data_IF_279675860139
#
_entry.id   IF_279675860139
#
_cell.length_a   1.000
_cell.length_b   1.000
_cell.length_c   1.000
_cell.angle_alpha   90.00
_cell.angle_beta   90.00
_cell.angle_gamma   90.00
#
_symmetry.space_group_name_H-M   'P 1'
#
loop_
_entity.id
_entity.type
_entity.pdbx_description
1 polymer ?
#
# COMPACT_ATOMS: atom_id res chain seq x y z
N UNK A 1 3.94 24.61 13.90
CA UNK A 1 2.59 23.69 14.28
C UNK A 1 2.48 22.63 13.20
N UNK A 2 3.01 21.32 13.57
CA UNK A 2 2.97 20.07 11.99
C UNK A 2 1.23 20.14 11.87
N UNK A 3 0.86 20.36 10.77
CA UNK A 3 -0.54 20.43 10.26
C UNK A 3 -1.21 19.12 10.23
N UNK A 4 -2.65 18.68 10.26
CA UNK A 4 -3.32 17.83 10.60
C UNK A 4 -3.26 16.79 9.50
N UNK A 5 -3.50 15.95 9.46
CA UNK A 5 -3.17 14.96 8.02
C UNK A 5 -4.37 15.44 7.08
N UNK A 6 -5.59 15.72 7.22
CA UNK A 6 -6.61 15.86 6.56
C UNK A 6 -6.32 17.66 6.24
N UNK A 7 -5.80 18.79 6.86
CA UNK A 7 -5.03 20.06 5.82
C UNK A 7 -4.25 20.16 4.95
N UNK A 8 -3.25 18.73 5.42
CA UNK A 8 -2.65 18.43 4.60
C UNK A 8 -2.59 17.90 2.73
N UNK A 9 -3.62 16.70 3.00
CA UNK A 9 -4.16 16.07 2.01
C UNK A 9 -5.02 17.53 1.23
N UNK A 10 -5.68 18.51 1.89
CA UNK A 10 -6.53 19.81 1.26
C UNK A 10 -5.11 20.34 0.40
N UNK A 11 -4.32 20.99 1.13
CA UNK A 11 -3.91 22.69 0.81
C UNK A 11 -2.32 22.08 0.58
N UNK A 12 -1.00 21.12 0.92
CA UNK A 12 0.08 20.72 0.47
C UNK A 12 0.50 20.45 -0.80
N UNK A 13 1.50 21.03 -1.07
CA UNK A 13 2.23 21.36 -2.05
C UNK A 13 1.56 21.86 -3.10
N UNK A 14 0.43 22.97 -3.24
CA UNK A 14 -0.54 23.61 -4.27
C UNK A 14 -0.25 25.48 -3.70
N UNK A 15 -0.21 25.94 -4.47
CA UNK A 15 -0.65 27.46 -4.58
C UNK A 15 -1.37 28.00 -5.83
N UNK A 16 -2.31 28.55 -5.37
CA UNK A 16 -3.23 29.12 -6.29
C UNK A 16 -2.53 30.16 -7.01
N UNK A 17 -1.81 30.98 -6.46
CA UNK A 17 -1.00 32.43 -6.93
C UNK A 17 -0.18 32.39 -8.24
N UNK A 18 0.22 30.24 -8.32
CA UNK A 18 1.06 30.09 -9.17
C UNK A 18 0.36 29.52 -10.27
N UNK A 19 -0.96 29.44 -10.17
CA UNK A 19 -1.34 28.60 -11.09
C UNK A 19 -2.79 29.45 -11.20
N UNK A 20 -2.48 31.02 -11.62
CA UNK A 20 -3.58 31.80 -12.13
C UNK A 20 -4.67 31.81 -11.30
N UNK A 21 -4.54 31.61 -9.98
CA UNK A 21 -5.57 32.22 -9.04
C UNK A 21 -6.59 30.63 -9.11
N UNK A 22 -5.98 29.72 -9.45
CA UNK A 22 -7.23 28.65 -9.39
C UNK A 22 -7.00 27.87 -8.20
N UNK A 23 -8.34 27.37 -7.48
CA UNK A 23 -8.80 26.50 -5.98
C UNK A 23 -7.83 25.35 -6.58
N UNK A 24 -8.50 24.55 -7.72
CA UNK A 24 -8.27 23.20 -8.03
C UNK A 24 -6.82 22.74 -8.61
N UNK A 25 -6.32 22.35 -8.21
CA UNK A 25 -4.71 21.75 -8.65
C UNK A 25 -4.81 21.76 -10.34
N UNK A 26 -3.93 21.83 -11.61
CA UNK A 26 -4.60 21.96 -13.31
C UNK A 26 -3.77 20.49 -13.45
N UNK A 27 -4.80 20.42 -14.50
CA UNK A 27 -4.36 19.17 -15.04
C UNK A 27 -3.55 19.46 -16.67
N UNK A 28 -1.95 19.10 -16.11
CA UNK A 28 -0.92 19.20 -17.08
C UNK A 28 -0.98 18.02 -18.52
N UNK A 29 -1.70 17.17 -19.23
CA UNK A 29 -2.15 16.51 -19.68
C UNK A 29 -0.05 16.77 -21.30
N UNK A 30 0.70 16.78 -20.99
CA UNK A 30 1.55 16.94 -21.72
C UNK A 30 2.08 16.08 -21.61
N UNK A 31 3.26 14.93 -22.29
CA UNK A 31 4.06 14.05 -22.22
C UNK A 31 5.89 14.77 -22.19
N UNK A 32 5.95 15.77 -22.62
CA UNK A 32 7.35 16.55 -22.47
C UNK A 32 7.36 18.33 -22.41
N UNK A 33 8.28 18.25 -21.80
CA UNK A 33 8.21 20.41 -21.31
C UNK A 33 9.42 20.80 -22.24
N UNK A 34 9.21 22.49 -22.38
CA UNK A 34 10.32 22.63 -23.40
C UNK A 34 11.75 23.38 -22.53
N UNK A 35 12.75 23.40 -22.49
CA UNK A 35 13.75 23.98 -22.09
C UNK A 35 14.09 25.26 -22.59
N UNK A 36 14.28 26.50 -21.55
CA UNK A 36 14.83 27.45 -22.30
C UNK A 36 15.92 27.81 -23.39
N UNK A 37 17.36 26.57 -22.99
CA UNK A 37 18.37 26.22 -23.86
C UNK A 37 19.11 25.00 -23.99
N UNK A 38 19.76 24.86 -24.45
CA UNK A 38 20.31 23.64 -24.64
C UNK A 38 21.52 23.45 -23.12
N UNK A 39 22.10 24.65 -22.81
CA UNK A 39 22.51 24.37 -21.23
C UNK A 39 21.64 24.26 -20.18
N UNK A 40 20.59 25.07 -20.47
CA UNK A 40 19.39 24.21 -19.13
C UNK A 40 18.99 23.03 -19.66
N UNK A 41 18.68 22.18 -20.55
CA UNK A 41 18.64 20.87 -20.56
C UNK A 41 19.57 19.82 -20.54
N UNK A 42 20.82 20.34 -20.19
CA UNK A 42 22.03 19.46 -20.24
C UNK A 42 22.11 19.58 -18.64
N UNK A 43 21.61 20.76 -17.84
CA UNK A 43 21.83 20.37 -16.42
C UNK A 43 20.99 20.05 -16.15
N UNK A 44 19.46 19.97 -16.57
CA UNK A 44 18.28 19.11 -16.39
C UNK A 44 18.97 17.62 -16.22
N UNK A 45 19.11 17.25 -17.46
CA UNK A 45 19.49 15.84 -17.75
C UNK A 45 20.64 15.19 -16.90
N UNK A 46 21.44 16.25 -16.39
CA UNK A 46 22.60 16.39 -15.29
C UNK A 46 22.82 16.16 -13.78
N UNK A 47 20.72 16.15 -13.62
CA UNK A 47 20.32 16.50 -12.10
C UNK A 47 20.78 17.77 -11.60
N UNK A 48 21.13 18.40 -11.82
CA UNK A 48 21.68 19.48 -11.26
C UNK A 48 20.66 20.60 -11.12
N UNK A 49 19.88 20.72 -12.25
CA UNK A 49 18.71 21.99 -11.93
C UNK A 49 17.42 20.93 -12.12
N UNK A 50 16.40 21.46 -11.22
CA UNK A 50 15.09 20.51 -10.76
C UNK A 50 14.33 21.67 -12.00
N UNK A 51 13.85 20.53 -12.70
CA UNK A 51 12.78 21.20 -13.98
C UNK A 51 11.93 19.66 -14.29
N UNK A 52 10.50 19.95 -14.93
CA UNK A 52 9.87 19.36 -15.66
C UNK A 52 10.43 19.38 -16.87
N UNK A 53 10.38 17.50 -17.44
CA UNK A 53 11.28 17.55 -18.59
C UNK A 53 10.00 16.15 -19.48
N UNK A 54 10.01 15.90 -18.89
CA UNK A 54 8.86 14.38 -19.98
C UNK A 54 8.30 13.60 -18.76
N UNK A 55 6.95 13.04 -18.96
CA UNK A 55 5.87 13.20 -17.67
C UNK A 55 6.17 11.90 -17.58
N UNK A 56 6.61 10.45 -18.13
CA UNK A 56 7.41 9.53 -17.19
C UNK A 56 8.33 9.77 -16.12
N UNK A 57 9.24 10.86 -16.25
CA UNK A 57 9.61 10.62 -15.22
C UNK A 57 9.29 11.94 -13.99
N UNK A 58 8.32 12.78 -14.41
CA UNK A 58 7.93 14.42 -13.74
C UNK A 58 6.92 15.04 -14.80
N UNK A 59 5.44 15.29 -13.64
CA UNK A 59 4.52 15.93 -14.25
C UNK A 59 4.05 16.94 -13.21
N UNK A 60 3.61 18.31 -13.44
CA UNK A 60 3.19 18.90 -12.56
C UNK A 60 2.02 18.51 -11.87
N UNK A 61 1.15 17.68 -12.54
CA UNK A 61 -0.06 17.39 -11.84
C UNK A 61 0.19 16.19 -10.51
N UNK A 62 1.17 15.56 -11.39
CA UNK A 62 1.82 14.14 -10.43
C UNK A 62 2.71 14.61 -9.12
N UNK A 63 3.12 15.70 -9.38
CA UNK A 63 3.98 15.95 -8.19
C UNK A 63 3.51 16.99 -7.37
N UNK A 64 2.22 16.95 -7.39
CA UNK A 64 1.16 17.84 -6.38
C UNK A 64 0.98 16.38 -5.31
N UNK A 65 0.53 15.28 -6.45
CA UNK A 65 0.19 14.42 -5.59
C UNK A 65 1.10 13.21 -4.98
N UNK A 66 2.32 13.31 -5.65
CA UNK A 66 3.40 12.55 -5.04
C UNK A 66 4.20 13.50 -3.41
N UNK A 67 4.09 14.88 -3.62
CA UNK A 67 4.39 15.85 -2.38
C UNK A 67 3.13 15.61 -0.96
N UNK A 68 1.97 15.26 -1.51
CA UNK A 68 0.98 15.34 -0.52
C UNK A 68 1.15 14.28 0.19
N UNK A 69 1.65 13.22 -0.62
CA UNK A 69 1.65 11.53 -0.06
C UNK A 69 3.01 11.63 0.89
N UNK A 70 3.74 12.07 0.31
CA UNK A 70 5.39 12.14 1.14
C UNK A 70 4.95 13.27 2.52
N UNK A 71 4.27 13.87 2.59
CA UNK A 71 3.85 14.72 3.78
C UNK A 71 2.93 14.03 4.57
N UNK A 72 1.36 13.34 4.06
CA UNK A 72 0.89 12.62 5.06
C UNK A 72 1.46 11.48 5.35
N UNK A 73 2.80 10.76 5.49
CA UNK A 73 3.61 9.63 5.80
C UNK A 73 4.58 10.39 6.21
N UNK A 74 4.92 12.15 6.30
CA UNK A 74 6.10 12.69 7.22
C UNK A 74 7.85 11.77 5.84
N UNK A 75 7.45 11.63 5.19
CA UNK A 75 8.52 11.61 4.24
C UNK A 75 9.41 12.57 3.36
N UNK A 76 10.52 12.23 3.03
CA UNK A 76 11.37 13.38 2.41
C UNK A 76 10.58 13.43 1.42
N UNK A 77 10.70 12.24 0.15
CA UNK A 77 9.73 12.36 -1.01
C UNK A 77 9.28 11.37 -1.22
N UNK A 78 8.31 11.14 -2.47
CA UNK A 78 7.47 10.10 -2.90
C UNK A 78 7.76 9.79 -4.69
N UNK A 79 7.15 9.25 -5.29
CA UNK A 79 7.30 8.60 -6.70
C UNK A 79 5.37 7.94 -6.75
N UNK A 80 5.12 8.39 -7.40
CA UNK A 80 3.43 7.65 -8.34
C UNK A 80 3.80 6.63 -9.59
N UNK A 81 3.19 5.67 -9.11
CA UNK A 81 3.56 4.27 -10.55
C UNK A 81 1.91 3.91 -10.89
N UNK A 82 1.90 3.51 -11.70
CA UNK A 82 0.85 2.54 -12.62
C UNK A 82 -0.53 2.15 -11.81
N UNK A 83 0.39 1.23 -11.09
CA UNK A 83 -0.17 0.28 -9.87
C UNK A 83 0.76 -0.06 -8.86
N UNK A 84 0.00 -0.66 -7.13
CA UNK A 84 0.68 -1.20 -6.61
C UNK A 84 1.50 -1.94 -6.82
N UNK A 85 1.31 -2.90 -7.57
CA UNK A 85 2.60 -4.12 -8.06
C UNK A 85 3.70 -2.97 -8.72
N UNK A 86 3.47 -1.73 -9.48
CA UNK A 86 4.39 -1.28 -10.19
C UNK A 86 5.17 -0.37 -8.81
N UNK A 87 4.98 -0.11 -7.68
CA UNK A 87 5.49 0.20 -6.71
C UNK A 87 6.46 -0.56 -5.75
N UNK A 88 5.61 -1.59 -5.58
CA UNK A 88 6.06 -2.80 -5.32
C UNK A 88 7.51 -2.92 -6.36
N UNK A 89 7.59 -3.65 -7.41
CA UNK A 89 8.52 -3.63 -8.51
C UNK A 89 9.40 -2.48 -8.31
N UNK A 90 9.28 -1.60 -8.62
CA UNK A 90 10.18 -0.08 -8.54
C UNK A 90 11.10 0.05 -6.88
N UNK A 91 10.50 -0.09 -6.02
CA UNK A 91 11.31 -0.47 -4.73
C UNK A 91 12.11 -1.89 -4.94
N UNK A 92 11.61 -2.92 -5.41
CA UNK A 92 12.61 -4.41 -5.12
C UNK A 92 13.51 -3.87 -6.30
N UNK A 93 13.54 -3.43 -7.68
CA UNK A 93 14.06 -3.07 -8.36
C UNK A 93 15.28 -1.85 -8.53
N UNK A 94 14.95 -1.04 -7.60
CA UNK A 94 16.16 0.12 -7.12
C UNK A 94 17.05 -0.49 -5.95
N UNK A 95 16.77 -1.65 -5.48
CA UNK A 95 17.39 -1.81 -4.23
C UNK A 95 18.42 -3.43 -4.45
N UNK A 96 17.54 -4.15 -5.80
CA UNK A 96 18.10 -5.74 -5.51
C UNK A 96 18.39 -5.51 -6.88
N UNK A 97 19.36 -6.81 -6.84
CA UNK A 97 19.85 -7.43 -7.98
C UNK A 97 20.24 -8.74 -7.67
N UNK A 98 20.16 -9.49 -8.85
CA UNK A 98 20.62 -10.98 -9.16
C UNK A 98 21.60 -11.32 -7.79
N UNK A 99 21.20 -12.44 -7.10
CA UNK A 99 21.87 -12.77 -6.06
C UNK A 99 21.01 -12.33 -4.61
N UNK A 100 20.61 -11.40 -4.83
CA UNK A 100 20.31 -10.73 -3.54
C UNK A 100 19.12 -11.55 -2.86
N UNK A 101 18.65 -11.44 -1.52
CA UNK A 101 17.56 -12.14 -0.98
C UNK A 101 16.34 -10.90 -0.15
N UNK A 102 15.18 -11.76 -0.16
CA UNK A 102 14.25 -10.96 0.92
C UNK A 102 14.08 -11.28 1.87
N UNK A 103 13.63 -10.89 3.14
CA UNK A 103 12.83 -11.68 4.33
C UNK A 103 10.67 -11.10 4.18
N UNK A 104 10.37 -11.35 3.97
CA UNK A 104 8.80 -11.19 3.92
C UNK A 104 7.72 -11.61 4.61
N UNK A 105 7.19 -11.23 4.92
CA UNK A 105 5.80 -11.66 5.62
C UNK A 105 4.97 -13.11 4.74
N UNK A 106 4.69 -13.95 5.28
CA UNK A 106 3.70 -14.62 4.35
C UNK A 106 2.12 -14.25 4.32
N UNK A 107 1.74 -12.96 5.46
CA UNK A 107 0.61 -12.48 4.99
C UNK A 107 0.56 -11.29 4.47
N UNK A 108 0.58 -11.38 2.79
CA UNK A 108 1.10 -10.37 1.93
C UNK A 108 0.02 -10.56 0.71
N UNK A 109 -0.33 -9.38 -0.10
CA UNK A 109 -1.31 -9.42 -1.10
C UNK A 109 -0.94 -10.69 -1.87
N UNK A 110 -1.99 -11.58 -2.91
CA UNK A 110 -1.35 -12.36 -3.74
C UNK A 110 -1.02 -12.17 -4.70
N UNK A 111 -0.78 -11.10 -5.04
CA UNK A 111 0.28 -10.98 -6.47
C UNK A 111 1.55 -10.72 -6.11
N UNK A 112 1.68 -9.97 -4.52
CA UNK A 112 2.99 -9.69 -4.09
C UNK A 112 3.75 -10.74 -3.63
N UNK A 113 2.81 -11.91 -3.31
CA UNK A 113 3.29 -13.38 -2.86
C UNK A 113 3.92 -14.12 -3.93
N UNK A 114 2.89 -13.71 -5.19
CA UNK A 114 3.28 -13.86 -6.52
C UNK A 114 4.59 -13.83 -7.26
N UNK A 115 4.65 -12.43 -7.22
CA UNK A 115 5.89 -11.26 -7.46
C UNK A 115 7.17 -12.28 -6.52
N UNK A 116 7.06 -12.65 -5.36
CA UNK A 116 8.25 -12.82 -5.00
C UNK A 116 8.83 -14.33 -4.78
N UNK A 117 7.39 -15.06 -5.30
CA UNK A 117 8.27 -16.65 -5.00
C UNK A 117 8.04 -17.20 -6.13
N UNK A 118 7.67 -16.43 -7.84
CA UNK A 118 7.65 -17.04 -8.54
C UNK A 118 8.24 -16.13 -9.57
N UNK A 119 8.24 -14.86 -10.16
CA UNK A 119 8.80 -14.18 -10.98
C UNK A 119 10.15 -13.56 -10.59
N UNK A 120 10.19 -13.41 -8.96
CA UNK A 120 11.63 -12.63 -8.89
C UNK A 120 12.84 -13.81 -9.12
N UNK A 121 12.58 -14.88 -8.70
CA UNK A 121 13.61 -16.07 -8.93
C UNK A 121 13.77 -16.23 -9.90
N UNK A 122 13.23 -16.44 -11.17
CA UNK A 122 13.22 -16.15 -12.70
C UNK A 122 14.57 -14.95 -13.06
N UNK A 123 14.78 -14.22 -11.90
CA UNK A 123 15.59 -12.78 -11.84
C UNK A 123 16.60 -12.69 -10.95
N UNK A 124 16.84 -14.08 -10.51
CA UNK A 124 18.09 -14.48 -9.34
C UNK A 124 17.71 -13.48 -7.85
N UNK A 125 16.76 -13.08 -8.07
CA UNK A 125 16.42 -12.72 -6.46
C UNK A 125 15.42 -13.66 -5.69
N UNK A 126 15.70 -14.17 -4.18
CA UNK A 126 15.21 -15.13 -3.58
C UNK A 126 14.14 -14.50 -2.64
N UNK A 127 13.13 -15.30 -2.14
CA UNK A 127 12.57 -14.54 -0.96
C UNK A 127 12.38 -16.21 0.12
N UNK A 128 12.46 -15.77 1.27
CA UNK A 128 12.20 -16.36 2.21
C UNK A 128 10.98 -15.45 3.28
N UNK A 129 9.41 -16.48 3.06
CA UNK A 129 8.38 -16.06 3.70
C UNK A 129 8.46 -16.23 5.33
N UNK A 130 8.07 -15.59 6.19
CA UNK A 130 7.72 -15.85 7.82
C UNK A 130 6.29 -15.36 7.86
N UNK A 131 6.44 -15.96 9.44
CA UNK A 131 5.04 -15.77 9.65
C UNK A 131 5.58 -14.30 10.65
N UNK A 132 4.82 -13.33 10.33
CA UNK A 132 4.55 -12.00 10.74
C UNK A 132 4.44 -11.50 12.47
N UNK A 133 3.33 -12.86 12.84
CA UNK A 133 3.31 -12.39 14.59
C UNK A 133 4.16 -12.66 15.48
N UNK A 134 5.26 -13.45 14.98
CA UNK A 134 6.50 -13.39 16.07
C UNK A 134 7.69 -12.52 15.29
N UNK A 135 7.96 -11.45 15.46
CA UNK A 135 9.17 -10.09 14.93
C UNK A 135 10.42 -11.30 14.73
N UNK A 136 10.54 -12.22 15.85
CA UNK A 136 12.09 -12.74 15.96
C UNK A 136 12.10 -13.84 14.45
N UNK A 137 10.63 -14.20 13.80
CA UNK A 137 10.85 -14.76 12.64
C UNK A 137 11.87 -14.11 11.65
N UNK A 138 11.34 -12.96 11.68
CA UNK A 138 12.28 -12.06 10.56
C UNK A 138 14.00 -12.06 10.61
N UNK A 139 13.99 -11.97 12.16
CA UNK A 139 15.62 -11.96 12.51
C UNK A 139 16.24 -13.51 12.44
N UNK A 140 15.66 -14.89 12.48
CA UNK A 140 15.67 -16.11 12.17
C UNK A 140 16.35 -16.24 10.57
N UNK A 141 15.32 -15.49 9.75
CA UNK A 141 14.96 -15.46 7.99
C UNK A 141 16.35 -14.69 7.21
N UNK A 142 16.98 -14.05 8.47
CA UNK A 142 18.21 -12.97 7.36
C UNK A 142 19.39 -14.01 6.89
N UNK A 143 19.67 -13.39 5.87
CA UNK A 143 20.83 -14.19 5.09
C UNK A 143 21.88 -13.26 5.05
N UNK A 144 23.25 -13.64 4.47
CA UNK A 144 24.13 -12.64 4.51
C UNK A 144 24.40 -11.87 2.90
N UNK A 145 23.16 -11.97 2.29
CA UNK A 145 22.79 -11.70 1.03
C UNK A 145 21.28 -11.12 1.50
N UNK A 146 21.12 -11.08 2.18
CA UNK A 146 19.23 -10.05 2.45
C UNK A 146 19.68 -8.75 2.32
N UNK A 147 18.74 -7.97 1.57
CA UNK A 147 18.94 -6.46 0.98
C UNK A 147 17.80 -6.14 1.48
N UNK A 148 16.45 -6.67 1.78
CA UNK A 148 15.02 -6.31 1.95
C UNK A 148 14.06 -6.72 3.12
N UNK A 149 13.34 -6.09 4.25
CA UNK A 149 12.91 -6.36 5.06
C UNK A 149 11.40 -6.23 4.67
N UNK A 150 10.16 -7.26 4.24
CA UNK A 150 8.73 -6.25 3.48
C UNK A 150 7.87 -7.30 4.16
N UNK A 151 7.10 -6.10 4.81
CA UNK A 151 5.60 -6.52 5.30
C UNK A 151 4.27 -6.00 4.64
N UNK A 152 3.60 -6.21 5.31
CA UNK A 152 2.14 -5.37 5.24
C UNK A 152 1.56 -5.18 6.53
N UNK A 153 1.06 -3.77 6.74
CA UNK A 153 0.58 -3.16 7.92
C UNK A 153 -0.69 -4.01 8.38
N UNK A 154 -1.55 -4.59 7.34
CA UNK A 154 -3.07 -5.43 7.66
C UNK A 154 -2.72 -6.31 6.66
N UNK A 155 -2.90 -7.88 7.27
CA UNK A 155 -2.41 -8.68 6.40
C UNK A 155 -3.93 -9.23 5.40
N UNK A 156 -3.97 -9.23 4.01
CA UNK A 156 -5.18 -9.81 3.50
C UNK A 156 -5.18 -11.35 3.13
N UNK A 157 -6.72 -12.15 3.39
CA UNK A 157 -7.70 -11.78 4.27
C UNK A 157 -7.64 -11.69 5.50
N UNK A 158 -6.12 -12.36 5.96
CA UNK A 158 -6.02 -12.73 7.60
C UNK A 158 -6.35 -11.28 8.69
N UNK A 159 -6.22 -10.43 8.27
CA UNK A 159 -6.18 -9.24 8.91
C UNK A 159 -5.25 -9.45 10.41
N UNK A 160 -4.70 -9.95 10.24
CA UNK A 160 -3.25 -10.16 11.24
C UNK A 160 -2.76 -8.25 11.00
N UNK A 161 -2.33 -8.38 12.26
CA UNK A 161 -1.29 -6.81 12.06
C UNK A 161 0.37 -7.29 12.41
N UNK A 162 0.99 -6.26 12.25
CA UNK A 162 2.36 -6.26 12.14
C UNK A 162 3.36 -5.49 13.18
N UNK A 163 3.91 -6.00 14.36
CA UNK A 163 4.64 -5.11 15.27
C UNK A 163 5.63 -4.27 14.33
N UNK A 164 5.28 -3.34 13.67
CA UNK A 164 6.39 -2.83 12.66
C UNK A 164 7.60 -1.71 13.34
N UNK A 165 7.39 -1.27 14.46
CA UNK A 165 8.43 -1.03 15.28
C UNK A 165 9.46 -2.17 15.61
N UNK A 166 9.00 -3.38 16.15
CA UNK A 166 9.89 -4.32 16.68
C UNK A 166 10.75 -5.11 15.25
N UNK A 167 10.36 -4.97 14.32
CA UNK A 167 10.18 -5.38 12.60
C UNK A 167 11.96 -4.71 12.36
N UNK A 168 11.22 -3.23 12.46
CA UNK A 168 12.23 -2.01 11.89
C UNK A 168 13.26 -2.17 12.78
N UNK A 169 13.20 -2.72 13.93
CA UNK A 169 14.80 -2.52 14.98
C UNK A 169 15.36 -3.52 14.67
N UNK A 170 15.20 -4.90 14.16
CA UNK A 170 15.16 -6.33 13.82
C UNK A 170 16.32 -6.26 12.53
N UNK A 171 15.29 -5.06 11.70
CA UNK A 171 16.07 -5.29 9.94
C UNK A 171 17.05 -3.92 10.37
N UNK A 172 17.03 -2.75 11.01
CA UNK A 172 18.16 -1.88 11.27
C UNK A 172 19.32 -2.29 11.88
N UNK A 173 19.18 -3.41 12.81
CA UNK A 173 20.21 -3.98 13.67
C UNK A 173 20.64 -4.59 12.36
N UNK A 174 20.57 -5.10 11.36
CA UNK A 174 20.84 -5.73 10.15
C UNK A 174 21.69 -4.67 9.03
N UNK A 175 21.30 -3.28 9.12
CA UNK A 175 21.64 -2.71 8.64
C UNK A 175 20.90 -2.62 7.29
N UNK A 176 19.75 -3.18 7.28
CA UNK A 176 18.55 -3.55 6.41
C UNK A 176 17.13 -2.25 6.35
N UNK A 177 16.91 -2.15 5.30
CA UNK A 177 15.66 -1.50 5.05
C UNK A 177 14.51 -1.95 5.54
N UNK A 178 13.18 -1.40 6.07
CA UNK A 178 12.10 -2.04 5.92
C UNK A 178 11.34 -1.62 5.12
N UNK A 179 10.64 -2.20 4.36
CA UNK A 179 9.39 -1.27 3.06
C UNK A 179 8.39 -2.16 3.93
N UNK A 180 7.64 -1.48 4.02
CA UNK A 180 5.33 -1.58 4.37
C UNK A 180 4.58 -1.32 3.61
N UNK A 181 3.44 -2.09 2.99
CA UNK A 181 2.88 -1.71 2.29
C UNK A 181 1.32 -1.57 2.82
N UNK A 182 0.89 -0.09 3.12
CA UNK A 182 0.32 0.60 4.40
C UNK A 182 -1.27 0.40 3.21
N UNK A 183 -1.07 -0.35 2.19
CA UNK A 183 -2.76 0.22 1.50
C UNK A 183 -3.63 -0.37 2.38
N UNK A 184 -4.07 -1.16 3.53
CA UNK A 184 -4.88 -1.32 4.00
C UNK A 184 -5.35 -0.44 5.41
N UNK A 185 -4.50 0.88 5.37
CA UNK A 185 -4.62 1.08 6.54
C UNK A 185 -4.10 2.66 6.21
N UNK A 186 -4.53 3.21 4.96
CA UNK A 186 -3.86 4.51 4.75
C UNK A 186 -4.49 5.53 5.70
N UNK A 187 -3.97 6.23 6.27
CA UNK A 187 -4.20 7.58 6.95
C UNK A 187 -4.63 6.66 9.11
N UNK A 188 -4.97 6.31 8.83
CA UNK A 188 -4.74 5.32 10.09
C UNK A 188 -3.43 5.11 10.56
N UNK A 189 -2.57 4.53 10.00
CA UNK A 189 -0.99 4.31 10.68
C UNK A 189 -0.24 5.11 9.65
N UNK A 190 0.69 5.38 10.48
CA UNK A 190 1.78 6.10 9.83
C UNK A 190 3.21 5.30 9.81
N UNK A 191 3.60 4.20 8.92
CA UNK A 191 4.68 3.21 9.22
C UNK A 191 6.33 4.16 9.51
N UNK A 192 6.02 4.92 8.86
CA UNK A 192 7.62 5.66 8.67
C UNK A 192 7.57 6.52 10.73
N UNK A 193 6.44 6.63 11.38
CA UNK A 193 6.38 6.91 12.63
C UNK A 193 6.78 6.14 13.49
N UNK A 194 6.96 4.80 12.99
CA UNK A 194 7.33 3.74 13.65
C UNK A 194 8.48 2.77 12.86
N UNK A 195 9.41 3.03 12.06
CA UNK A 195 10.65 2.71 11.84
C UNK A 195 10.40 1.85 10.33
N UNK A 196 9.35 2.24 9.65
CA UNK A 196 9.68 1.93 8.30
C UNK A 196 10.35 2.73 7.55
N UNK A 197 11.69 2.54 6.70
CA UNK A 197 12.48 3.80 5.45
C UNK A 197 11.74 3.80 4.67
N UNK A 198 10.85 2.30 4.36
CA UNK A 198 9.85 2.87 2.88
C UNK A 198 8.22 2.45 2.80
N UNK A 199 7.58 3.43 2.50
CA UNK A 199 5.84 2.95 2.86
C UNK A 199 5.05 3.00 1.43
N UNK A 200 4.61 1.44 1.14
CA UNK A 200 4.15 1.43 -0.24
C UNK A 200 2.50 1.03 -0.34
N UNK A 201 2.30 1.96 -1.12
CA UNK A 201 0.41 2.13 -1.72
C UNK A 201 0.08 1.50 -2.97
N UNK A 202 -1.01 0.87 -2.95
CA UNK A 202 -1.90 0.50 -4.37
C UNK A 202 -3.16 1.96 -3.77
N UNK A 203 -3.08 3.08 -4.58
CA UNK A 203 -3.62 4.14 -4.91
C UNK A 203 -4.74 4.00 -5.44
N UNK A 204 -5.45 2.53 -6.30
CA UNK A 204 -6.33 2.36 -6.52
C UNK A 204 -7.47 1.92 -5.59
N UNK A 205 -6.78 1.68 -4.61
CA UNK A 205 -8.12 1.32 -3.17
C UNK A 205 -8.81 2.52 -2.83
N UNK A 206 -8.30 2.84 -1.68
CA UNK A 206 -8.70 3.96 -0.76
C UNK A 206 -8.66 4.97 -1.13
N UNK A 207 -7.35 5.45 -1.81
CA UNK A 207 -6.92 6.65 -2.08
C UNK A 207 -8.03 7.57 -3.55
N UNK A 208 -7.96 6.55 -4.46
CA UNK A 208 -9.21 6.67 -5.80
C UNK A 208 -10.60 6.55 -5.06
N UNK A 209 -10.95 5.10 -3.96
CA UNK A 209 -12.25 5.39 -3.86
C UNK A 209 -13.99 5.05 -4.47
N UNK A 210 -13.31 5.30 -5.53
CA UNK A 210 -14.35 5.56 -5.98
C UNK A 210 -14.11 4.25 -7.62
N UNK A 211 -13.16 3.40 -7.55
CA UNK A 211 -12.99 2.58 -8.57
C UNK A 211 -12.95 2.89 -9.77
N UNK A 212 -12.44 4.11 -9.90
CA UNK A 212 -12.14 4.86 -11.85
C UNK A 212 -10.98 4.61 -12.27
N UNK A 213 -9.59 4.85 -10.94
CA UNK A 213 -8.05 4.82 -11.26
C UNK A 213 -7.78 3.88 -10.64
N UNK A 214 -6.43 3.58 -11.73
CA UNK A 214 -5.40 2.53 -11.00
C UNK A 214 -4.10 3.43 -11.13
N UNK A 215 -3.16 2.98 -9.75
CA UNK A 215 -2.35 3.48 -9.54
C UNK A 215 -1.58 3.18 -8.11
N UNK A 216 -0.22 2.92 -7.80
CA UNK A 216 0.52 3.29 -6.80
C UNK A 216 1.57 4.44 -6.45
N UNK A 217 2.12 4.15 -5.28
CA UNK A 217 3.08 5.15 -4.76
C UNK A 217 4.20 4.20 -3.76
N UNK A 218 5.55 5.08 -3.98
CA UNK A 218 6.58 4.58 -3.25
C UNK A 218 7.03 5.68 -2.67
N UNK A 219 7.04 6.31 -1.22
CA UNK A 219 7.20 7.01 -0.44
C UNK A 219 8.49 6.64 0.81
N UNK A 220 9.30 7.48 0.71
CA UNK A 220 11.28 7.60 1.14
C UNK A 220 10.55 7.84 2.46
N UNK A 221 11.33 7.28 3.75
CA UNK A 221 11.49 8.60 4.88
C UNK A 221 12.85 9.16 5.11
N UNK A 222 13.80 8.98 4.30
CA UNK A 222 14.57 9.83 3.97
C UNK A 222 15.54 9.17 5.55
N UNK A 223 15.39 8.13 6.47
CA UNK A 223 15.91 8.07 7.39
C UNK A 223 16.93 6.69 7.41
N UNK A 224 17.18 6.37 6.44
CA UNK A 224 17.92 5.22 6.64
C UNK A 224 19.08 5.11 5.93
N UNK A 225 20.23 4.90 6.77
CA UNK A 225 21.58 5.07 6.34
C UNK A 225 21.77 4.07 5.08
N UNK A 226 21.75 4.68 4.02
CA UNK A 226 22.64 4.51 2.39
C UNK A 226 23.94 4.13 2.26
N UNK A 227 25.10 4.21 3.70
CA UNK A 227 26.34 4.57 3.24
C UNK A 227 26.94 3.03 4.70
N UNK A 228 26.01 2.51 4.80
CA UNK A 228 26.17 1.69 5.84
C UNK A 228 26.92 0.10 5.55
N UNK A 229 27.33 0.80 4.24
CA UNK A 229 28.03 -0.80 3.25
C UNK A 229 27.31 -1.74 2.83
N UNK A 230 25.86 -2.12 2.57
CA UNK A 230 25.50 -3.11 2.16
C UNK A 230 24.95 -2.46 0.93
N UNK A 231 24.63 -1.07 0.67
CA UNK A 231 24.44 -0.75 -0.34
C UNK A 231 24.91 -0.02 -1.76
N UNK A 232 26.06 -0.58 -1.96
CA UNK A 232 27.11 -0.01 -3.15
C UNK A 232 26.54 0.91 -4.14
N UNK A 233 25.60 0.47 -4.41
CA UNK A 233 25.27 1.57 -5.91
C UNK A 233 24.42 2.95 -5.04
N UNK A 234 24.55 3.20 -4.19
CA UNK A 234 24.27 3.87 -3.12
C UNK A 234 25.43 5.44 -3.50
N UNK A 235 26.78 4.86 -3.14
CA UNK A 235 27.94 4.86 -2.46
C UNK A 235 28.75 4.60 -3.91
N UNK A 236 28.70 3.87 -4.84
CA UNK A 236 29.76 4.40 -5.98
C UNK A 236 29.08 5.06 -6.65
N UNK A 237 30.41 5.15 -7.94
CA UNK A 237 29.52 6.20 -9.28
C UNK A 237 28.70 5.74 -9.98
N UNK A 238 27.80 6.01 -10.00
CA UNK A 238 26.60 5.41 -11.36
C UNK A 238 27.25 5.57 -12.67
N UNK A 239 27.34 4.37 -13.29
CA UNK A 239 27.44 4.99 -14.93
C UNK A 239 26.18 5.27 -16.06
N UNK A 240 25.06 5.48 -15.23
CA UNK A 240 24.21 6.03 -15.96
C UNK A 240 23.87 7.30 -15.80
N UNK A 241 24.84 8.10 -14.56
CA UNK A 241 24.85 9.81 -14.16
C UNK A 241 26.29 10.22 -14.33
N UNK A 242 27.22 9.70 -15.33
CA UNK A 242 28.77 10.33 -15.11
C UNK A 242 29.31 10.57 -13.89
N UNK A 243 28.85 9.08 -13.11
CA UNK A 243 29.54 9.06 -11.87
C UNK A 243 29.05 9.86 -10.58
N UNK A 244 28.29 10.55 -10.79
CA UNK A 244 27.20 10.57 -9.92
C UNK A 244 27.20 9.49 -8.41
N UNK A 245 27.11 9.75 -7.29
CA UNK A 245 26.77 8.83 -5.70
C UNK A 245 25.42 9.63 -5.28
N UNK A 246 24.59 8.93 -5.36
CA UNK A 246 23.33 9.03 -4.72
C UNK A 246 23.46 9.69 -3.37
N UNK A 247 23.83 8.78 -2.67
CA UNK A 247 24.28 9.08 -0.95
C UNK A 247 24.99 10.78 -0.78
N UNK A 248 25.73 10.87 -1.83
CA UNK A 248 26.56 11.99 -1.40
C UNK A 248 25.51 13.15 -2.26
N UNK A 249 25.20 13.12 -3.19
CA UNK A 249 24.61 13.99 -4.30
C UNK A 249 23.12 14.28 -3.15
N UNK A 250 22.54 13.66 -2.87
CA UNK A 250 20.87 13.38 -2.49
C UNK A 250 20.99 13.47 -0.89
N UNK A 251 21.76 13.17 -0.48
CA UNK A 251 21.67 12.59 1.27
C UNK A 251 20.14 12.13 1.34
N UNK A 252 19.32 12.46 2.07
CA UNK A 252 18.33 11.38 2.86
C UNK A 252 17.39 11.37 1.45
N UNK A 253 17.45 11.77 0.76
CA UNK A 253 16.40 11.62 -0.61
C UNK A 253 17.29 10.62 -1.66
N UNK A 254 18.32 10.37 -1.24
CA UNK A 254 18.96 9.20 -2.30
C UNK A 254 18.23 8.08 -3.11
N UNK A 255 17.65 7.59 -2.00
CA UNK A 255 16.75 6.27 -2.26
C UNK A 255 15.45 6.60 -3.55
N UNK A 256 14.40 7.74 -3.21
CA UNK A 256 13.94 8.25 -4.02
C UNK A 256 13.98 9.13 -4.87
N UNK A 257 15.26 9.36 -5.17
CA UNK A 257 15.61 10.23 -6.37
C UNK A 257 16.39 8.65 -7.29
N UNK A 258 17.11 7.98 -6.92
CA UNK A 258 17.36 6.85 -7.71
C UNK A 258 16.30 5.58 -7.79
N UNK A 259 15.20 5.71 -7.04
CA UNK A 259 13.61 4.87 -7.39
C UNK A 259 13.33 5.61 -8.98
N UNK A 260 13.10 7.18 -8.72
CA UNK A 260 12.89 7.87 -10.03
C UNK A 260 13.61 7.85 -11.33
N UNK A 261 14.95 8.35 -11.28
CA UNK A 261 15.84 8.24 -12.39
C UNK A 261 16.47 6.97 -12.79
N UNK A 262 16.17 5.55 -12.04
CA UNK A 262 16.77 4.63 -12.68
C UNK A 262 15.07 3.70 -12.78
N UNK A 263 14.70 3.24 -11.45
CA UNK A 263 13.63 2.54 -11.13
C UNK A 263 12.44 2.55 -12.06
N UNK A 264 12.14 3.52 -11.76
CA UNK A 264 10.58 4.83 -12.50
C UNK A 264 11.13 4.58 -14.09
N UNK A 265 12.32 5.47 -14.47
CA UNK A 265 12.11 5.99 -15.76
C UNK A 265 12.85 4.75 -17.04
N UNK A 266 13.32 3.70 -15.83
CA UNK A 266 13.47 2.20 -16.65
C UNK A 266 12.62 1.56 -17.18
N UNK A 267 11.82 1.59 -15.95
CA UNK A 267 10.72 0.21 -16.19
C UNK A 267 10.03 0.84 -16.97
N UNK A 268 9.56 2.12 -16.78
CA UNK A 268 8.31 2.67 -16.92
C UNK A 268 6.71 3.03 -17.14
N UNK A 269 7.07 2.65 -15.37
CA UNK A 269 5.71 2.21 -15.11
C UNK A 269 5.17 3.38 -14.53
N UNK A 270 5.32 4.35 -14.94
CA UNK A 270 4.38 6.17 -14.75
C UNK A 270 3.23 6.28 -14.39
N UNK A 271 2.79 6.72 -13.30
CA UNK A 271 1.37 7.82 -13.28
C UNK A 271 1.20 8.05 -14.84
N UNK A 272 -0.13 8.08 -15.06
CA UNK A 272 -0.64 9.21 -16.41
C UNK A 272 -1.25 10.58 -15.02
N UNK A 273 -0.89 11.71 -15.95
CA UNK A 273 -1.65 13.31 -14.88
C UNK A 273 -3.03 12.49 -14.92
N UNK A 274 -3.80 12.76 -15.79
CA UNK A 274 -5.22 12.50 -15.74
C UNK A 274 -5.27 11.27 -14.48
N UNK A 275 -4.92 9.89 -13.98
CA UNK A 275 -4.91 9.34 -12.98
C UNK A 275 -4.25 10.12 -11.52
N UNK A 276 -3.08 11.05 -11.34
CA UNK A 276 -2.75 11.66 -10.77
C UNK A 276 -4.01 12.96 -10.41
N UNK A 277 -4.38 13.55 -11.10
CA UNK A 277 -5.73 14.26 -11.27
C UNK A 277 -7.14 13.33 -10.39
N UNK A 278 -7.16 12.11 -10.82
CA UNK A 278 -8.14 11.49 -9.85
C UNK A 278 -7.87 11.17 -8.43
N UNK A 279 -6.93 10.85 -8.47
CA UNK A 279 -6.10 10.66 -7.03
C UNK A 279 -6.05 11.77 -6.11
N UNK A 280 -5.74 13.19 -6.61
CA UNK A 280 -5.70 14.40 -6.26
C UNK A 280 -7.25 14.26 -5.66
N UNK A 281 -7.98 14.37 -6.04
CA UNK A 281 -9.74 14.37 -5.66
C UNK A 281 -10.16 13.78 -4.23
N UNK A 282 -9.77 12.13 -4.81
CA UNK A 282 -9.90 10.80 -4.03
C UNK A 282 -9.31 11.43 -2.98
N UNK A 283 -7.92 11.67 -2.97
CA UNK A 283 -7.33 12.09 -1.10
C UNK A 283 -7.94 13.34 -0.23
N UNK A 284 -8.50 13.84 -1.11
CA UNK A 284 -9.00 15.59 -0.20
C UNK A 284 -10.49 15.18 0.28
N UNK A 285 -10.86 13.70 0.12
CA UNK A 285 -12.06 13.53 0.66
C UNK A 285 -11.48 11.78 1.66
N UNK A 286 -10.07 11.67 2.08
CA UNK A 286 -9.69 10.21 1.97
C UNK A 286 -10.18 9.95 4.06
N UNK A 287 -9.83 11.08 4.26
CA UNK A 287 -9.90 11.01 5.73
C UNK A 287 -11.49 10.74 6.38
N UNK A 288 -12.24 11.59 5.75
CA UNK A 288 -13.85 11.30 5.74
C UNK A 288 -14.67 9.96 5.76
N UNK A 289 -13.93 9.50 4.83
CA UNK A 289 -14.31 8.63 3.94
C UNK A 289 -13.94 7.21 4.76
N UNK A 290 -12.33 7.10 5.07
CA UNK A 290 -11.99 5.83 5.94
C UNK A 290 -12.46 6.12 7.47
N UNK A 291 -13.00 6.94 8.07
CA UNK A 291 -13.58 7.13 9.54
C UNK A 291 -14.93 6.61 9.12
N UNK A 292 -16.13 7.20 8.52
CA UNK A 292 -17.41 6.71 8.53
C UNK A 292 -17.23 5.04 8.13
N UNK A 293 -16.54 4.64 6.94
CA UNK A 293 -16.60 3.36 7.23
C UNK A 293 -15.98 2.25 7.60
N UNK A 294 -14.59 2.58 8.58
CA UNK A 294 -14.64 2.19 10.06
C UNK A 294 -15.51 2.44 11.04
N UNK A 295 -16.09 3.41 11.22
CA UNK A 295 -17.38 3.02 12.37
C UNK A 295 -18.51 2.17 11.85
N UNK A 296 -19.07 2.49 10.41
CA UNK A 296 -20.19 1.18 10.11
C UNK A 296 -19.32 -0.19 10.18
N UNK A 297 -17.67 -0.67 9.69
CA UNK A 297 -17.37 -2.09 9.82
C UNK A 297 -17.23 -2.42 11.36
N UNK A 298 -16.72 -1.31 12.25
CA UNK A 298 -17.17 -1.85 13.49
C UNK A 298 -18.49 -2.40 13.70
N UNK A 299 -19.60 -1.21 13.37
CA UNK A 299 -20.90 -1.73 13.90
C UNK A 299 -21.14 -3.12 12.98
N UNK A 300 -20.69 -3.34 12.08
CA UNK A 300 -21.58 -4.43 11.55
C UNK A 300 -20.56 -5.71 11.98
N UNK A 301 -19.05 -5.35 12.05
CA UNK A 301 -18.85 -7.04 13.11
C UNK A 301 -19.56 -7.25 13.98
N UNK A 302 -19.78 -6.09 14.70
CA UNK A 302 -20.40 -6.29 16.39
C UNK A 302 -21.44 -7.19 16.19
N UNK A 303 -22.28 -6.99 15.17
CA UNK A 303 -23.77 -7.25 14.42
C UNK A 303 -23.43 -8.68 13.97
N UNK A 304 -22.33 -9.13 13.61
CA UNK A 304 -22.47 -10.21 13.04
C UNK A 304 -22.24 -11.16 13.84
N UNK A 305 -21.40 -10.85 15.02
CA UNK A 305 -20.79 -12.01 16.00
C UNK A 305 -22.30 -12.21 16.90
N UNK A 306 -23.16 -11.39 16.91
CA UNK A 306 -24.55 -12.08 17.25
C UNK A 306 -25.88 -13.04 16.76
N UNK A 307 -25.21 -13.58 15.03
CA UNK A 307 -26.06 -14.17 14.25
C UNK A 307 -25.59 -15.26 14.29
N UNK A 308 -26.97 -16.31 14.30
CA UNK A 308 -26.73 -17.90 15.03
C UNK A 308 -25.77 -18.53 13.50
N UNK A 309 -25.68 -18.00 12.29
CA UNK A 309 -25.15 -18.66 11.23
C UNK A 309 -23.69 -18.40 11.49
N UNK A 310 -23.20 -17.59 12.10
CA UNK A 310 -22.02 -16.73 11.85
C UNK A 310 -20.63 -17.81 13.19
N UNK A 311 -20.23 -18.16 12.68
CA UNK A 311 -19.01 -19.33 12.88
C UNK A 311 -18.29 -17.95 14.39
N UNK A 312 -17.67 -17.00 13.65
CA UNK A 312 -16.25 -16.38 13.50
C UNK A 312 -16.36 -15.38 13.22
N UNK A 313 -15.66 -13.98 13.79
CA UNK A 313 -15.38 -12.85 13.18
C UNK A 313 -14.27 -12.33 13.48
N UNK A 314 -13.44 -11.64 12.21
CA UNK A 314 -12.30 -11.06 12.89
C UNK A 314 -12.34 -9.74 12.15
N UNK A 315 -12.22 -9.23 13.36
CA UNK A 315 -12.00 -7.25 12.68
C UNK A 315 -11.09 -6.95 13.88
N UNK A 316 -10.40 -6.04 13.69
CA UNK A 316 -9.12 -5.87 14.89
C UNK A 316 -9.92 -4.74 15.80
N UNK A 317 -11.21 -4.29 15.03
CA UNK A 317 -11.80 -3.13 15.66
C UNK A 317 -12.87 -3.71 17.30
N UNK A 318 -12.62 -5.00 16.99
CA UNK A 318 -13.45 -6.23 18.47
C UNK A 318 -12.47 -6.42 19.05
N UNK A 319 -12.84 -5.94 20.33
CA UNK A 319 -12.60 -6.43 21.81
C UNK A 319 -11.84 -8.23 22.21
N UNK A 320 -12.45 -8.37 21.59
CA UNK A 320 -12.15 -10.02 21.17
C UNK A 320 -11.25 -10.43 20.31
N UNK A 321 -10.73 -9.49 19.38
CA UNK A 321 -10.32 -10.09 18.00
C UNK A 321 -8.34 -10.00 19.21
N UNK A 322 -7.39 -11.39 18.97
CA UNK A 322 -6.41 -11.25 19.15
C UNK A 322 -5.81 -10.48 18.87
N UNK A 323 -5.64 -9.23 17.81
CA UNK A 323 -5.14 -8.08 17.13
C UNK A 323 -5.25 -6.96 17.85
N UNK A 324 -6.31 -7.02 18.46
CA UNK A 324 -7.19 -5.12 18.86
C UNK A 324 -5.59 -4.62 19.86
N UNK A 325 -5.01 -5.67 20.96
CA UNK A 325 -4.60 -4.36 21.51
C UNK A 325 -3.53 -3.95 20.83
N UNK A 326 -2.46 -4.76 19.88
CA UNK A 326 -1.38 -4.11 18.67
C UNK A 326 -1.91 -3.26 17.80
N UNK A 327 -3.30 -3.52 17.38
CA UNK A 327 -4.04 -2.40 16.51
C UNK A 327 -4.20 -1.11 17.18
N UNK A 328 -5.08 -1.05 18.30
CA UNK A 328 -4.75 0.11 19.29
C UNK A 328 -3.54 0.95 19.07
N UNK A 329 -2.96 0.35 19.40
CA UNK A 329 -1.09 1.26 19.67
C UNK A 329 -0.70 1.99 17.68
N UNK A 330 -1.32 1.47 17.56
CA UNK A 330 -0.79 1.88 16.04
C UNK A 330 -1.59 2.43 14.97
N UNK A 331 -3.29 2.59 15.15
CA UNK A 331 -4.19 3.01 14.29
C UNK A 331 -4.74 3.94 14.98
N UNK A 332 -5.01 5.24 14.39
CA UNK A 332 -5.96 5.86 15.22
C UNK A 332 -6.63 6.40 14.20
N UNK A 333 -8.10 6.60 15.14
CA UNK A 333 -9.43 6.73 14.38
C UNK A 333 -10.03 5.51 13.80
N UNK A 334 -9.84 4.64 13.68
CA UNK A 334 -10.49 3.44 13.16
C UNK A 334 -9.54 2.05 13.25
N UNK A 335 -10.12 1.11 12.54
CA UNK A 335 -9.45 -0.29 13.14
C UNK A 335 -9.80 -0.77 11.13
N UNK A 336 -9.92 0.36 9.95
CA UNK A 336 -9.49 -0.48 8.85
C UNK A 336 -11.36 -0.71 8.55
N UNK A 337 -11.76 -0.82 7.10
CA UNK A 337 -12.74 -1.14 6.29
C UNK A 337 -13.02 -2.65 6.20
N UNK A 338 -12.11 -3.40 6.09
CA UNK A 338 -11.92 -4.99 6.37
C UNK A 338 -12.76 -5.91 7.05
N UNK A 339 -13.87 -6.47 6.59
CA UNK A 339 -14.28 -7.64 8.14
C UNK A 339 -13.73 -9.27 7.23
N UNK A 340 -13.75 -10.22 8.06
CA UNK A 340 -13.41 -11.57 7.61
C UNK A 340 -14.71 -12.42 8.54
N UNK A 341 -15.01 -12.86 8.15
CA UNK A 341 -16.06 -14.30 9.00
C UNK A 341 -16.20 -14.98 8.27
N UNK A 342 -16.67 -16.49 9.36
CA UNK A 342 -17.19 -17.90 8.76
C UNK A 342 -18.34 -18.26 8.90
N UNK A 343 -18.96 -18.41 8.07
CA UNK A 343 -20.27 -19.38 8.22
C UNK A 343 -20.41 -21.00 8.87
N UNK A 344 -21.02 -21.02 9.71
CA UNK A 344 -21.16 -22.57 10.70
C UNK A 344 -21.38 -23.71 9.17
N UNK A 345 -22.22 -23.41 8.60
CA UNK A 345 -22.24 -24.45 7.36
C UNK A 345 -21.70 -24.89 6.38
N UNK A 346 -20.12 -23.98 6.37
CA UNK A 346 -18.98 -24.09 5.35
C UNK A 346 -19.29 -23.46 4.26
N UNK A 347 -18.61 -23.98 3.40
CA UNK A 347 -18.24 -23.90 2.05
C UNK A 347 -19.41 -23.37 1.15
N UNK A 348 -20.33 -24.09 1.08
CA UNK A 348 -21.48 -23.51 0.46
C UNK A 348 -22.67 -22.59 0.97
N UNK A 349 -22.22 -22.85 2.28
CA UNK A 349 -23.25 -21.51 2.43
C UNK A 349 -22.75 -20.21 2.80
N UNK A 350 -21.60 -20.58 2.83
CA UNK A 350 -20.57 -18.74 2.18
C UNK A 350 -20.83 -19.01 0.96
N UNK A 351 -20.11 -19.48 -0.26
CA UNK A 351 -20.90 -19.14 -1.40
C UNK A 351 -21.94 -18.32 -1.75
N UNK A 352 -23.30 -19.13 -1.44
CA UNK A 352 -24.60 -19.23 -0.91
C UNK A 352 -25.09 -17.40 -0.98
N UNK A 353 -24.23 -17.58 0.76
CA UNK A 353 -24.73 -16.18 0.98
C UNK A 353 -23.83 -15.01 0.17
N UNK A 354 -22.59 -15.34 -0.13
CA UNK A 354 -22.13 -13.85 -1.20
C UNK A 354 -22.77 -13.65 -2.25
N UNK A 355 -23.59 -14.73 -2.87
CA UNK A 355 -24.46 -14.76 -4.02
C UNK A 355 -25.51 -14.19 -4.21
N UNK A 356 -26.11 -14.31 -3.00
CA UNK A 356 -27.07 -13.67 -2.33
C UNK A 356 -27.43 -12.01 -1.85
N UNK A 357 -26.15 -11.73 -2.17
CA UNK A 357 -25.94 -9.95 -1.46
C UNK A 357 -26.82 -9.32 -2.70
N UNK A 358 -27.26 -8.22 -1.86
CA UNK A 358 -28.47 -6.87 -3.29
C UNK A 358 -27.42 -5.70 -2.88
N UNK A 359 -26.60 -5.45 -2.26
CA UNK A 359 -25.82 -3.82 -1.68
C UNK A 359 -24.64 -4.47 -2.13
N UNK A 360 -24.53 -5.48 -1.19
CA UNK A 360 -22.60 -5.99 -1.71
C UNK A 360 -22.52 -6.16 -3.23
N UNK A 361 -21.40 -5.81 -3.76
CA UNK A 361 -21.28 -6.45 -4.74
C UNK A 361 -19.55 -7.26 -5.14
N UNK A 362 -19.83 -8.70 -5.71
CA UNK A 362 -18.85 -9.77 -5.51
C UNK A 362 -18.06 -8.77 -6.50
N UNK A 363 -16.54 -8.44 -6.27
CA UNK A 363 -15.57 -8.23 -6.72
C UNK A 363 -14.13 -7.95 -6.14
N UNK A 364 -13.63 -8.71 -6.67
CA UNK A 364 -11.93 -8.76 -6.40
C UNK A 364 -11.31 -7.15 -6.03
N UNK A 365 -11.85 -6.27 -5.33
CA UNK A 365 -11.41 -5.30 -4.93
C UNK A 365 -11.59 -5.29 -3.85
N UNK A 366 -11.20 -3.68 -3.35
CA UNK A 366 -11.53 -3.08 -1.86
C UNK A 366 -11.32 -1.73 -1.87
N UNK A 367 -11.91 -0.92 -0.82
CA UNK A 367 -11.42 0.04 -0.22
C UNK A 367 -12.46 1.66 -1.17
N UNK A 368 -13.03 1.11 -2.02
CA UNK A 368 -13.92 1.37 -3.08
C UNK A 368 -15.03 2.37 -1.86
N UNK A 369 -15.76 3.28 -2.04
CA UNK A 369 -17.08 4.03 -1.98
C UNK A 369 -18.38 3.64 -2.00
N UNK A 370 -18.08 1.80 -2.47
CA UNK A 370 -19.42 1.04 -2.46
C UNK A 370 -19.13 -0.02 -1.62
N UNK A 371 -19.69 -0.87 -0.83
CA UNK A 371 -19.25 -1.85 -0.37
C UNK A 371 -19.36 -2.98 -1.12
N UNK A 372 -18.26 -4.21 -0.97
CA UNK A 372 -18.13 -5.25 -1.48
C UNK A 372 -18.07 -6.55 -0.86
N UNK A 373 -18.19 -7.68 -1.75
CA UNK A 373 -17.96 -8.80 -0.74
C UNK A 373 -16.97 -9.77 -2.10
N UNK A 374 -16.54 -10.90 -1.22
CA UNK A 374 -15.88 -12.33 -1.79
C UNK A 374 -16.09 -12.99 -1.25
N UNK A 375 -15.86 -14.40 -1.28
CA UNK A 375 -15.31 -15.75 -0.96
C UNK A 375 -13.82 -15.55 -1.69
N UNK A 376 -13.17 -15.91 -0.74
CA UNK A 376 -11.67 -15.99 -1.21
C UNK A 376 -11.23 -17.48 -2.07
N UNK A 377 -12.22 -18.54 -1.04
CA UNK A 377 -11.66 -19.95 -1.33
C UNK A 377 -12.06 -20.12 -2.93
N UNK A 378 -13.14 -19.66 -3.08
CA UNK A 378 -13.55 -19.98 -4.49
C UNK A 378 -13.47 -18.91 -5.69
N UNK A 379 -12.76 -17.88 -5.01
CA UNK A 379 -12.77 -16.80 -6.00
C UNK A 379 -10.55 -16.44 -6.14
N UNK A 380 -10.72 -15.29 -5.52
CA UNK A 380 -9.38 -14.79 -5.66
C UNK A 380 -7.90 -15.83 -4.93
N UNK A 381 -8.24 -17.26 -4.95
CA UNK A 381 -7.34 -17.95 -3.97
C UNK A 381 -7.55 -19.31 -4.77
N UNK A 382 -8.51 -19.41 -5.49
CA UNK A 382 -8.82 -20.86 -6.21
C UNK A 382 -7.77 -21.46 -6.71
N UNK A 383 -6.92 -20.82 -7.37
CA UNK A 383 -5.10 -21.12 -7.91
C UNK A 383 -4.29 -21.98 -6.74
N UNK A 384 -4.59 -21.66 -5.15
CA UNK A 384 -3.86 -22.21 -4.65
C UNK A 384 -4.37 -23.56 -3.87
N UNK A 385 -3.49 -24.06 -3.77
CA UNK A 385 -3.84 -25.61 -3.20
C UNK A 385 -4.59 -25.43 -1.31
N UNK A 386 -5.24 -26.33 -0.99
CA UNK A 386 -6.04 -26.22 -0.20
C UNK A 386 -4.93 -25.90 1.06
N UNK A 387 -3.72 -26.71 1.45
CA UNK A 387 -2.51 -25.86 2.19
C UNK A 387 -2.19 -24.90 1.98
N UNK A 388 -1.99 -24.18 0.69
CA UNK A 388 -1.53 -22.94 0.43
C UNK A 388 -2.58 -21.81 1.16
N UNK A 389 -3.99 -22.24 0.86
CA UNK A 389 -5.02 -21.35 1.23
C UNK A 389 -5.18 -21.26 2.22
N UNK A 390 -4.98 -22.06 3.66
CA UNK A 390 -5.26 -22.02 4.85
C UNK A 390 -3.78 -21.56 5.36
N UNK A 391 -2.45 -21.60 5.13
CA UNK A 391 -1.72 -20.09 5.10
C UNK A 391 -1.62 -19.64 5.20
N UNK A 392 -2.26 -18.82 3.58
CA UNK A 392 -3.06 -17.35 3.49
C UNK A 392 -4.05 -17.05 4.45
N UNK A 393 -4.85 -17.97 5.07
CA UNK A 393 -5.67 -17.80 6.43
C UNK A 393 -7.22 -18.02 6.13
N UNK A 394 -7.07 -18.83 4.36
CA UNK A 394 -8.09 -18.86 3.69
C UNK A 394 -8.90 -20.46 3.80
N UNK A 395 -9.99 -20.24 4.64
CA UNK A 395 -11.05 -21.51 4.98
C UNK A 395 -12.23 -21.49 4.35
N UNK A 396 -12.26 -22.68 3.94
CA UNK A 396 -13.76 -23.09 3.13
C UNK A 396 -15.01 -21.99 3.00
N UNK A 397 -15.30 -21.76 4.69
CA UNK A 397 -16.06 -20.99 5.11
C UNK A 397 -16.10 -19.15 5.21
N UNK A 398 -15.52 -18.62 4.59
CA UNK A 398 -14.03 -17.22 4.88
C UNK A 398 -14.94 -16.54 4.50
N UNK A 399 -15.85 -15.61 4.07
CA UNK A 399 -16.41 -14.54 3.58
C UNK A 399 -15.63 -13.12 3.96
N UNK A 400 -15.32 -12.42 2.80
CA UNK A 400 -14.54 -10.60 2.93
C UNK A 400 -15.60 -10.10 2.54
N UNK A 401 -15.96 -9.13 3.78
CA UNK A 401 -16.40 -7.35 3.15
C UNK A 401 -15.24 -6.31 3.02
N UNK A 402 -15.52 -5.70 2.22
CA UNK A 402 -14.95 -4.35 2.61
C UNK A 402 -16.30 -3.16 2.54
N UNK A 403 -15.89 -2.78 3.60
CA UNK A 403 -17.18 -1.90 3.67
C UNK A 403 -17.27 -0.16 3.25
N UNK A 404 -18.32 0.32 2.47
CA UNK A 404 -18.29 1.52 1.62
C UNK A 404 -18.80 2.76 2.43
N UNK A 405 -19.48 3.84 2.56
CA UNK A 405 -19.80 4.44 2.54
C UNK A 405 -21.93 4.73 2.78
N UNK A 406 -22.42 4.04 2.48
CA UNK A 406 -23.69 3.19 2.21
C UNK A 406 -24.30 3.59 4.16
N UNK A 407 -25.54 3.93 4.00
CA UNK A 407 -25.77 3.38 5.30
C UNK A 407 -25.88 1.85 5.85
N UNK A 408 -25.65 2.44 7.40
CA UNK A 408 -24.97 1.01 7.59
C UNK A 408 -26.42 -0.13 8.21
N UNK A 409 -27.69 0.71 8.34
CA UNK A 409 -28.52 -0.66 8.72
C UNK A 409 -29.13 -0.97 7.25
N UNK A 410 -28.51 -0.85 6.17
CA UNK A 410 -29.29 -1.08 4.85
C UNK A 410 -28.20 -2.12 4.35
N UNK A 411 -27.16 -2.17 4.95
CA UNK A 411 -25.91 -2.89 4.58
C UNK A 411 -26.63 -4.19 5.97
N UNK A 412 -26.33 -3.61 7.29
CA UNK A 412 -27.31 -5.17 7.98
C UNK A 412 -28.76 -5.70 7.21
N UNK A 413 -29.30 -4.74 6.93
CA UNK A 413 -30.46 -5.62 6.41
C UNK A 413 -30.23 -6.37 5.10
N UNK A 414 -28.94 -6.03 4.16
CA UNK A 414 -28.74 -7.23 3.02
C UNK A 414 -28.31 -8.36 3.50
N UNK A 415 -27.26 -8.02 4.51
CA UNK A 415 -26.62 -9.15 4.87
C UNK A 415 -27.50 -9.98 5.63
N UNK A 416 -28.70 -9.57 6.49
CA UNK A 416 -29.46 -10.09 7.49
C UNK A 416 -30.92 -10.93 6.24
N UNK A 417 -30.87 -10.75 4.87
CA UNK A 417 -31.51 -11.49 4.18
C UNK A 417 -30.68 -12.68 3.84
N UNK A 418 -29.56 -12.67 2.99
CA UNK A 418 -28.49 -12.81 2.33
C UNK A 418 -28.34 -14.35 3.32
N UNK A 419 -27.94 -14.27 4.53
CA UNK A 419 -28.43 -14.95 5.80
C UNK A 419 -28.72 -15.99 5.60
N UNK A 420 -30.08 -15.72 5.76
CA UNK A 420 -31.77 -16.32 5.70
C UNK A 420 -31.68 -16.89 4.31
N UNK A 421 -31.53 -16.59 3.13
CA UNK A 421 -31.20 -17.60 1.98
C UNK A 421 -29.72 -18.38 2.13
N UNK A 422 -28.77 -18.38 2.61
CA UNK A 422 -27.75 -19.60 2.89
C UNK A 422 -28.10 -20.38 3.43
N UNK A 423 -28.91 -20.26 4.32
CA UNK A 423 -29.24 -21.81 5.48
C UNK A 423 -30.41 -21.99 5.13
N UNK A 424 -30.95 -21.99 3.91
CA UNK A 424 -31.64 -23.01 3.81
C UNK A 424 -31.40 -23.95 2.11
#
# INVERSE_FOLDING_TARGET
>A
MSKNVSTLALHHAFDPTANCGSTAVPLYQANAFAFDSTDHAAGVFDLQIPAYLYTRLNNPTTDVLEQRLAALEGGVGAIATASGMSAIATTIFTLLRAGDHIVASSSVYGGTYNLLSVTLPRLGITTTFVDAQDPKNFEAAIQPNTKLVYTETLGNPKLDFVDIAAVADIAHAHGLPLAVDNTLTPVLCRPIDHGADIVIYSLTKYFCGNGTAMGGAVIDSGKFDWTNGNFPDFTEPSPGYHGLRYSETFGPAAFIVRARVEGLRDLGSCLSPSNSFIFIQGLETLSLRIQHASQSALEIARWLQRQPEVAWVNYPGLESDQHHEICDRYLKGGFGCIITFGLKDGYEAAKSFVDNTEIFRIVANLGDTKSLIIHPSSTTHRQLSEEQQRSAGVTPDLVRLSIGLEAVEDLKADLAQALKKATK
#
